data_IF_966782587605
#
_entry.id   IF_966782587605
#
_cell.length_a   1.000
_cell.length_b   1.000
_cell.length_c   1.000
_cell.angle_alpha   90.00
_cell.angle_beta   90.00
_cell.angle_gamma   90.00
#
_symmetry.space_group_name_H-M   'P 1'
#
loop_
_entity.id
_entity.type
_entity.pdbx_description
1 polymer ?
#
# COMPACT_ATOMS: atom_id res chain seq x y z
N UNK A 1 17.39 6.35 19.03
CA UNK A 1 17.30 6.44 17.36
C UNK A 1 16.17 6.32 16.71
N UNK A 2 16.14 7.08 16.01
CA UNK A 2 14.61 7.02 14.93
C UNK A 2 14.86 5.99 13.43
N UNK A 3 14.58 5.56 13.41
CA UNK A 3 14.66 4.18 11.80
C UNK A 3 13.19 4.91 10.49
N UNK A 4 13.77 5.17 9.46
CA UNK A 4 13.07 5.75 8.35
C UNK A 4 12.91 4.64 6.91
N UNK A 5 12.45 4.20 7.04
CA UNK A 5 12.00 3.02 5.48
C UNK A 5 12.01 4.29 4.30
N UNK A 6 12.75 3.08 3.10
CA UNK A 6 12.87 4.26 1.75
C UNK A 6 12.18 5.14 1.31
N UNK A 7 10.86 4.92 1.56
CA UNK A 7 9.97 5.23 0.84
C UNK A 7 9.67 7.12 1.87
N UNK A 8 10.05 6.98 3.13
CA UNK A 8 10.30 8.46 3.53
C UNK A 8 11.64 8.86 3.06
N UNK A 9 12.53 8.43 3.15
CA UNK A 9 13.44 8.67 2.26
C UNK A 9 12.94 9.90 0.80
N UNK A 10 12.36 9.09 0.14
CA UNK A 10 11.96 9.46 -1.08
C UNK A 10 10.93 10.92 -0.77
N UNK A 11 9.81 10.35 -0.07
CA UNK A 11 8.88 11.54 0.09
C UNK A 11 9.64 12.58 0.75
N UNK A 12 10.79 12.79 1.87
CA UNK A 12 10.95 13.70 1.73
C UNK A 12 12.16 14.75 0.73
N UNK A 13 12.54 13.90 0.11
CA UNK A 13 13.21 14.29 -0.86
C UNK A 13 12.42 14.96 -1.66
N UNK A 14 11.14 14.50 -2.55
CA UNK A 14 10.41 14.96 -2.94
C UNK A 14 9.36 16.53 -2.57
N UNK A 15 9.59 16.04 -1.26
CA UNK A 15 8.80 17.70 -0.41
C UNK A 15 10.10 18.82 -0.72
N UNK A 16 11.22 18.27 -0.51
CA UNK A 16 11.81 19.42 -0.35
C UNK A 16 12.36 20.21 -1.86
N UNK A 17 12.72 18.79 -3.00
CA UNK A 17 12.99 19.41 -4.19
C UNK A 17 11.94 19.72 -5.13
N UNK A 18 10.82 19.23 -5.16
CA UNK A 18 9.68 19.89 -5.50
C UNK A 18 8.44 20.48 -4.87
N UNK A 19 8.69 20.74 -3.60
CA UNK A 19 7.34 20.91 -2.84
C UNK A 19 6.09 20.62 -2.75
N UNK A 20 6.30 19.33 -2.89
CA UNK A 20 5.52 18.07 -3.07
C UNK A 20 5.20 17.33 -1.75
N UNK A 21 3.62 17.29 -1.19
CA UNK A 21 3.48 16.97 -0.02
C UNK A 21 3.29 15.42 -0.41
N UNK A 22 3.31 14.60 1.12
CA UNK A 22 3.20 12.79 0.64
C UNK A 22 1.87 12.75 -0.18
N UNK A 23 1.28 12.26 -1.17
CA UNK A 23 -0.23 12.48 -1.80
C UNK A 23 -0.12 10.87 -1.97
N UNK A 24 1.14 9.87 -2.47
CA UNK A 24 0.86 8.48 -2.86
C UNK A 24 2.28 7.47 -2.07
N UNK A 25 1.76 6.41 -2.26
CA UNK A 25 2.47 5.33 -1.66
C UNK A 25 2.64 4.08 -2.91
N UNK A 26 3.75 3.67 -2.94
CA UNK A 26 4.01 2.77 -3.71
C UNK A 26 3.98 1.48 -2.87
N UNK A 27 2.56 0.92 -2.93
CA UNK A 27 2.33 -0.25 -2.34
C UNK A 27 2.32 -2.17 -3.20
N UNK A 28 3.12 -3.19 -3.02
CA UNK A 28 2.78 -4.20 -3.34
C UNK A 28 1.61 -5.03 -2.86
N UNK A 29 0.80 -5.03 -4.10
CA UNK A 29 -0.14 -6.10 -4.02
C UNK A 29 0.76 -7.28 -4.46
N UNK A 30 0.74 -8.77 -3.56
CA UNK A 30 0.26 -10.39 -3.91
C UNK A 30 -0.38 -11.19 -2.62
N UNK A 31 -0.31 -11.87 -2.68
CA UNK A 31 -0.92 -13.63 -2.51
C UNK A 31 -1.63 -14.01 -3.27
N UNK A 32 -2.67 -13.96 -2.85
CA UNK A 32 -3.88 -14.84 -3.59
C UNK A 32 -4.82 -14.29 -4.65
N UNK A 33 -3.73 -13.54 -5.97
CA UNK A 33 -4.07 -12.48 -6.81
C UNK A 33 -3.87 -13.29 -8.49
N UNK A 34 -4.22 -13.01 -9.36
CA UNK A 34 -3.86 -12.84 -10.47
C UNK A 34 -2.77 -11.99 -11.35
N UNK A 35 -2.55 -11.05 -10.56
CA UNK A 35 -1.91 -9.88 -11.10
C UNK A 35 -0.67 -9.25 -9.79
N UNK A 36 -0.35 -9.96 -9.19
CA UNK A 36 0.56 -9.01 -8.34
C UNK A 36 1.69 -8.00 -9.15
N UNK A 37 1.73 -7.02 -8.34
CA UNK A 37 2.92 -5.85 -8.69
C UNK A 37 2.82 -4.78 -7.76
N UNK A 38 3.68 -3.78 -8.10
CA UNK A 38 3.62 -2.48 -6.84
C UNK A 38 3.18 -2.02 -7.74
N UNK A 39 2.18 -1.11 -7.66
CA UNK A 39 1.01 -0.01 -7.79
C UNK A 39 1.77 1.59 -6.94
N UNK A 40 1.74 2.87 -7.71
CA UNK A 40 1.59 4.05 -6.97
C UNK A 40 0.26 4.52 -6.72
N UNK A 41 0.14 4.37 -5.82
CA UNK A 41 -1.80 4.57 -5.48
C UNK A 41 -1.77 5.74 -4.16
N UNK A 42 -2.56 7.05 -4.47
CA UNK A 42 -3.01 7.99 -3.83
C UNK A 42 -3.19 7.09 -2.26
N UNK A 43 -2.82 8.75 -1.70
CA UNK A 43 -3.22 8.16 0.39
C UNK A 43 -4.97 8.47 0.58
N UNK A 44 -5.64 7.72 0.76
CA UNK A 44 -6.81 8.14 0.65
C UNK A 44 -7.96 6.47 0.05
N UNK A 45 -6.92 6.05 -0.93
CA UNK A 45 -7.76 5.47 -2.16
C UNK A 45 -8.29 3.93 -1.03
N UNK A 46 -9.23 3.26 -1.29
CA UNK A 46 -9.57 1.89 -0.66
C UNK A 46 -9.01 0.90 -1.27
N UNK A 47 -8.74 0.03 -0.32
CA UNK A 47 -8.11 -1.51 -0.88
C UNK A 47 -8.96 -2.07 -1.55
N UNK A 48 -10.10 -2.05 -2.05
CA UNK A 48 -11.03 -2.65 -3.05
C UNK A 48 -10.77 -2.32 -4.43
N UNK A 49 -10.48 -0.95 -4.65
CA UNK A 49 -9.99 -0.14 -5.91
C UNK A 49 -8.52 -1.04 -6.47
N UNK A 50 -7.93 -1.41 -5.32
CA UNK A 50 -6.42 -1.98 -5.77
C UNK A 50 -6.93 -3.20 -6.15
N UNK A 51 -7.65 -4.27 -5.56
CA UNK A 51 -7.85 -5.50 -5.34
C UNK A 51 -8.02 -5.64 -7.14
N UNK A 52 -9.47 -5.09 -7.56
CA UNK A 52 -9.83 -4.85 -8.37
C UNK A 52 -8.90 -4.74 -9.85
N UNK A 53 -7.82 -4.44 -9.67
CA UNK A 53 -6.58 -4.30 -10.51
C UNK A 53 -5.93 -5.28 -10.30
N UNK A 54 -5.61 -5.69 -9.10
CA UNK A 54 -4.47 -7.27 -9.22
C UNK A 54 -5.66 -8.86 -9.32
N UNK A 55 -6.95 -8.58 -9.60
CA UNK A 55 -7.81 -9.26 -9.77
C UNK A 55 -7.15 -10.54 -8.66
N UNK A 56 -8.49 -10.38 -7.35
CA UNK A 56 -8.48 -11.66 -6.26
C UNK A 56 -9.09 -13.07 -7.14
N UNK A 57 -8.56 -14.42 -6.86
CA UNK A 57 -9.19 -15.17 -7.10
C UNK A 57 -10.44 -15.73 -6.02
N UNK A 58 -11.50 -16.22 -6.73
CA UNK A 58 -12.82 -16.12 -6.24
C UNK A 58 -12.37 -16.94 -4.87
N UNK A 59 -12.08 -17.71 -4.19
CA UNK A 59 -11.19 -18.61 -2.63
C UNK A 59 -10.43 -17.26 -2.11
N UNK A 60 -10.19 -16.30 -2.11
CA UNK A 60 -9.91 -15.31 -1.68
C UNK A 60 -10.23 -14.64 -0.57
N UNK A 61 -10.02 -14.65 0.68
CA UNK A 61 -10.90 -14.47 1.98
C UNK A 61 -10.59 -13.14 2.73
N UNK A 62 -9.86 -12.62 2.28
CA UNK A 62 -9.40 -11.91 3.44
C UNK A 62 -8.10 -10.73 2.13
N UNK A 63 -7.85 -9.50 3.28
CA UNK A 63 -6.53 -8.62 3.26
C UNK A 63 -6.09 -8.79 4.38
N UNK A 64 -4.57 -8.65 3.41
CA UNK A 64 -3.54 -8.20 4.58
C UNK A 64 -2.94 -6.88 4.60
N UNK A 65 -2.88 -6.30 5.82
CA UNK A 65 -2.32 -4.76 5.65
C UNK A 65 -0.74 -4.95 5.98
N UNK A 66 0.40 -5.08 5.08
CA UNK A 66 1.54 -5.31 6.02
C UNK A 66 2.35 -6.71 5.13
N UNK A 67 3.29 -7.27 5.47
CA UNK A 67 3.52 -8.47 4.90
C UNK A 67 3.59 -9.64 5.90
N UNK A 68 3.85 -10.91 6.02
CA UNK A 68 3.34 -11.74 6.17
C UNK A 68 3.94 -11.97 7.96
N UNK A 69 4.52 -11.67 8.10
CA UNK A 69 5.09 -11.37 9.55
C UNK A 69 4.79 -10.41 10.45
N UNK A 70 4.05 -9.37 10.16
CA UNK A 70 4.02 -8.10 10.99
C UNK A 70 2.69 -7.42 10.61
N UNK A 71 2.08 -7.99 9.46
CA UNK A 71 0.56 -7.71 8.63
C UNK A 71 -0.45 -7.89 9.74
N UNK A 72 -1.69 -7.40 9.64
CA UNK A 72 -2.87 -7.69 9.97
C UNK A 72 -4.12 -7.62 8.85
N UNK A 73 -5.16 -8.58 9.15
CA UNK A 73 -6.38 -8.53 8.68
C UNK A 73 -6.98 -7.50 8.58
N UNK A 74 -6.97 -6.69 8.04
CA UNK A 74 -8.20 -5.01 7.45
C UNK A 74 -9.36 -6.14 7.67
N UNK A 75 -10.43 -5.50 8.17
CA UNK A 75 -11.78 -5.62 9.03
C UNK A 75 -12.85 -5.67 7.65
N UNK A 76 -12.86 -4.31 6.71
CA UNK A 76 -13.34 -4.07 6.05
C UNK A 76 -12.23 -3.75 4.56
N UNK A 77 -12.74 -3.86 3.09
CA UNK A 77 -12.02 -3.83 2.26
C UNK A 77 -11.99 -2.29 1.27
N UNK A 78 -12.84 -1.41 2.28
CA UNK A 78 -12.77 0.02 2.02
C UNK A 78 -12.01 0.57 2.94
N UNK A 79 -11.47 0.19 3.57
CA UNK A 79 -10.02 0.75 4.42
C UNK A 79 -9.40 1.34 3.48
N UNK A 80 -8.89 2.83 3.83
CA UNK A 80 -8.25 3.85 2.97
C UNK A 80 -6.16 3.14 2.94
N UNK A 81 -5.49 3.10 1.73
CA UNK A 81 -4.26 3.00 1.55
C UNK A 81 -3.81 4.45 2.54
N UNK A 82 -2.74 4.01 3.84
CA UNK A 82 -2.19 5.21 4.72
C UNK A 82 -1.25 5.41 4.73
N UNK A 83 -0.68 6.44 4.98
CA UNK A 83 1.59 6.46 4.65
C UNK A 83 1.79 5.52 5.80
N UNK A 84 1.17 5.13 6.35
CA UNK A 84 2.06 3.57 7.44
C UNK A 84 2.16 2.08 6.56
N UNK A 85 1.54 2.03 5.42
CA UNK A 85 1.31 1.10 4.77
C UNK A 85 3.15 0.58 4.00
N UNK A 86 4.00 -0.17 4.41
CA UNK A 86 4.83 -0.41 3.89
C UNK A 86 5.06 -0.89 2.33
N UNK A 87 5.82 -1.16 1.67
CA UNK A 87 6.43 -1.28 0.68
C UNK A 87 6.22 -2.69 0.30
#
# INVERSE_FOLDING_TARGET
MQCFNVATAYTAWRAISHCEPVVSRLVTVSGNVHNPRNYEVLIGTPMDELLKLATPHPDTDGIVMGGPMMGFLVPNSRMPVVKALSC
#
